data_IF_825766287228
#
_entry.id   IF_825766287228
#
_cell.length_a   1.000
_cell.length_b   1.000
_cell.length_c   1.000
_cell.angle_alpha   90.00
_cell.angle_beta   90.00
_cell.angle_gamma   90.00
#
_symmetry.space_group_name_H-M   'P 1'
#
loop_
_entity.id
_entity.type
_entity.pdbx_description
1 polymer ?
#
# COMPACT_ATOMS: atom_id res chain seq x y z
N UNK A 1 -13.41 -1.14 39.06
CA UNK A 1 -12.86 -1.35 38.25
C UNK A 1 -12.00 -0.51 38.25
N UNK A 2 -10.63 -1.30 38.88
CA UNK A 2 -9.08 -0.99 39.29
C UNK A 2 -8.51 0.00 37.39
N UNK A 3 -8.02 0.19 37.79
CA UNK A 3 -7.22 1.05 37.05
C UNK A 3 -5.83 0.47 36.36
N UNK A 4 -6.26 -0.31 35.49
CA UNK A 4 -4.97 -1.60 34.91
C UNK A 4 -4.49 -0.39 33.63
N UNK A 5 -4.80 0.22 33.59
CA UNK A 5 -4.09 1.42 32.52
C UNK A 5 -2.99 2.47 33.66
N UNK A 6 -3.43 2.47 34.56
CA UNK A 6 -2.27 3.03 35.69
C UNK A 6 -0.97 2.24 36.56
N UNK A 7 -1.54 1.03 36.01
CA UNK A 7 0.08 0.33 36.26
C UNK A 7 0.72 -0.19 34.95
N UNK A 8 0.49 0.53 33.80
CA UNK A 8 1.94 0.25 33.11
C UNK A 8 3.39 0.83 33.07
N UNK A 9 4.16 -0.65 33.52
CA UNK A 9 5.75 -0.08 33.95
C UNK A 9 6.07 1.78 33.05
N UNK A 10 6.80 2.10 33.75
CA UNK A 10 7.42 3.21 33.49
C UNK A 10 8.24 3.34 32.61
N UNK A 11 8.79 1.55 32.42
CA UNK A 11 9.68 1.94 30.71
C UNK A 11 8.79 1.92 29.61
N UNK A 12 7.05 1.37 29.68
CA UNK A 12 6.33 1.19 28.72
C UNK A 12 6.02 3.18 28.12
N UNK A 13 6.10 3.32 29.29
CA UNK A 13 5.56 4.92 29.34
C UNK A 13 6.69 5.87 28.74
N UNK A 14 7.54 5.64 28.65
CA UNK A 14 8.69 5.98 28.27
C UNK A 14 8.81 5.80 26.96
N UNK A 15 9.02 4.52 26.67
CA UNK A 15 8.84 4.06 25.17
C UNK A 15 7.62 4.90 24.20
N UNK A 16 6.51 4.85 24.83
CA UNK A 16 5.23 5.91 24.29
C UNK A 16 5.27 7.61 24.47
N UNK A 17 6.57 7.95 25.23
CA UNK A 17 7.24 9.37 24.95
C UNK A 17 7.93 9.79 24.24
N UNK A 18 8.93 8.61 24.43
CA UNK A 18 10.16 8.77 23.11
C UNK A 18 10.10 8.44 21.61
N UNK A 19 9.16 8.03 21.55
CA UNK A 19 8.96 8.14 19.27
C UNK A 19 9.01 9.62 18.96
N UNK A 20 9.56 10.52 18.97
CA UNK A 20 9.48 11.91 18.63
C UNK A 20 9.28 11.71 17.30
N UNK A 21 8.40 12.76 16.87
CA UNK A 21 7.64 13.14 15.82
C UNK A 21 8.56 12.57 14.36
N UNK A 22 10.09 13.04 14.62
CA UNK A 22 10.79 12.61 13.57
C UNK A 22 11.17 11.16 13.40
N UNK A 23 11.29 10.29 14.81
CA UNK A 23 10.82 9.08 14.47
C UNK A 23 9.78 8.27 13.84
N UNK A 24 8.85 8.66 14.22
CA UNK A 24 7.50 8.28 13.89
C UNK A 24 7.45 8.32 11.96
N UNK A 25 7.74 9.57 11.67
CA UNK A 25 7.78 9.82 10.39
C UNK A 25 8.91 9.04 9.80
N UNK A 26 10.07 8.61 10.22
CA UNK A 26 10.77 7.90 10.14
C UNK A 26 10.35 6.16 9.72
N UNK A 27 9.62 5.99 10.75
CA UNK A 27 8.83 4.42 11.17
C UNK A 27 7.61 4.80 9.81
N UNK A 28 7.01 5.34 9.57
CA UNK A 28 6.34 5.45 8.69
C UNK A 28 6.44 5.85 7.03
N UNK A 29 7.50 6.31 6.90
CA UNK A 29 9.07 6.49 5.43
C UNK A 29 8.91 4.81 5.22
N UNK A 30 9.66 3.75 6.37
CA UNK A 30 10.20 2.85 5.70
C UNK A 30 9.30 1.81 5.78
N UNK A 31 7.90 1.75 6.38
CA UNK A 31 6.97 1.02 6.37
C UNK A 31 5.96 1.02 4.50
N UNK A 32 5.82 2.34 4.56
CA UNK A 32 5.36 2.51 3.00
C UNK A 32 6.40 2.31 2.03
N UNK A 33 7.63 2.50 1.85
CA UNK A 33 8.55 1.85 1.12
C UNK A 33 8.53 0.64 0.59
N UNK A 34 8.33 -0.63 1.98
CA UNK A 34 8.43 -2.01 2.17
C UNK A 34 6.77 -2.53 1.59
N UNK A 35 5.52 -1.48 2.16
CA UNK A 35 4.56 -2.13 1.51
C UNK A 35 4.38 -1.95 -0.04
N UNK A 36 4.99 -0.58 -0.21
CA UNK A 36 5.21 -0.11 -1.80
C UNK A 36 5.67 -1.18 -2.58
N UNK A 37 6.72 -1.87 -2.20
CA UNK A 37 7.64 -2.77 -3.01
C UNK A 37 6.74 -4.36 -3.27
N UNK A 38 5.90 -4.65 -1.87
CA UNK A 38 5.26 -6.05 -1.39
C UNK A 38 4.25 -5.67 -2.76
N UNK A 39 3.55 -4.98 -2.63
CA UNK A 39 2.32 -4.59 -4.16
C UNK A 39 3.00 -4.43 -5.32
N UNK A 40 3.47 -3.52 -5.33
CA UNK A 40 4.49 -3.73 -7.09
C UNK A 40 5.19 -4.94 -7.43
N UNK A 41 5.22 -6.00 -6.43
CA UNK A 41 6.04 -7.49 -6.50
C UNK A 41 4.75 -8.08 -7.17
N UNK A 42 3.44 -7.91 -6.19
CA UNK A 42 2.28 -9.13 -6.56
C UNK A 42 1.90 -8.34 -8.04
N UNK A 43 1.85 -7.14 -8.25
CA UNK A 43 1.22 -6.78 -9.13
C UNK A 43 2.10 -7.32 -10.61
N UNK A 44 3.74 -7.19 -10.35
CA UNK A 44 4.45 -7.62 -11.16
C UNK A 44 4.14 -9.07 -11.56
N UNK A 45 4.14 -9.81 -10.64
CA UNK A 45 3.45 -11.38 -10.70
C UNK A 45 1.94 -11.36 -11.22
N UNK A 46 1.33 -10.18 -12.00
CA UNK A 46 -0.73 -10.13 -12.14
C UNK A 46 -1.18 -10.75 -10.96
N UNK A 47 -0.82 -11.18 -9.55
CA UNK A 47 -1.56 -11.23 -8.69
C UNK A 47 -2.36 -9.86 -7.81
N UNK A 48 -3.22 -10.68 -6.91
CA UNK A 48 -3.37 -9.42 -5.48
C UNK A 48 -2.65 -9.73 -4.23
N UNK A 49 -3.35 -9.20 -3.26
CA UNK A 49 -2.88 -9.15 -1.73
C UNK A 49 -3.15 -10.81 -1.40
N UNK A 50 -4.27 -11.94 -1.70
CA UNK A 50 -5.10 -12.79 -1.82
C UNK A 50 -4.37 -13.64 -2.68
N UNK A 51 -3.62 -13.48 -3.38
CA UNK A 51 -2.64 -14.62 -4.12
C UNK A 51 -3.89 -14.76 -5.27
N UNK A 52 -4.27 -13.98 -5.85
CA UNK A 52 -5.88 -14.27 -6.49
C UNK A 52 -5.05 -13.72 -8.19
N UNK A 53 -4.86 -14.77 -9.13
CA UNK A 53 -4.32 -13.76 -10.45
C UNK A 53 -5.42 -12.72 -10.94
N UNK A 54 -4.88 -11.52 -11.69
CA UNK A 54 -5.43 -11.01 -12.60
C UNK A 54 -6.49 -11.30 -13.59
N UNK A 55 -7.28 -11.35 -13.84
CA UNK A 55 -8.21 -11.33 -15.36
C UNK A 55 -7.25 -11.18 -16.42
N UNK A 56 -6.68 -11.60 -17.11
CA UNK A 56 -5.86 -11.23 -18.37
C UNK A 56 -6.58 -9.69 -19.67
N UNK A 57 -6.30 -8.74 -19.76
CA UNK A 57 -6.52 -8.15 -20.92
C UNK A 57 -7.11 -8.40 -21.90
N UNK A 58 -8.68 -8.74 -22.54
CA UNK A 58 -8.65 -8.67 -23.88
C UNK A 58 -8.02 -8.85 -25.05
N UNK A 59 -6.94 -8.00 -25.12
CA UNK A 59 -6.00 -8.44 -25.76
C UNK A 59 -4.66 -8.24 -25.13
N UNK A 60 -4.60 -9.94 -25.13
CA UNK A 60 -2.92 -9.81 -24.55
C UNK A 60 -2.03 -8.89 -25.52
N UNK A 61 -1.21 -8.57 -24.69
CA UNK A 61 0.04 -8.23 -24.84
C UNK A 61 0.89 -8.69 -24.41
N UNK A 62 3.03 -8.81 -25.42
CA UNK A 62 4.16 -9.22 -24.36
C UNK A 62 4.39 -8.24 -23.21
N UNK A 63 3.46 -7.25 -22.84
CA UNK A 63 3.97 -6.52 -21.59
C UNK A 63 2.86 -7.13 -20.48
N UNK A 64 3.39 -7.02 -18.70
CA UNK A 64 2.91 -7.45 -18.08
C UNK A 64 2.08 -6.20 -17.79
N UNK A 65 0.72 -6.17 -17.26
CA UNK A 65 -0.51 -5.49 -16.88
C UNK A 65 0.22 -4.14 -15.80
N UNK A 66 0.14 -2.94 -15.47
CA UNK A 66 0.63 -2.00 -15.01
C UNK A 66 1.96 -1.58 -14.63
N UNK A 67 2.84 -2.59 -15.46
CA UNK A 67 4.22 -2.15 -15.16
C UNK A 67 4.77 -0.81 -15.50
N UNK A 68 4.10 0.20 -16.05
CA UNK A 68 4.34 1.39 -16.20
C UNK A 68 3.75 2.27 -15.11
N UNK A 69 2.40 2.15 -14.44
CA UNK A 69 2.73 2.85 -13.32
C UNK A 69 2.57 2.26 -11.94
N UNK A 70 3.24 1.45 -11.64
CA UNK A 70 4.05 1.09 -10.72
C UNK A 70 4.72 1.52 -10.34
N UNK A 71 5.86 1.93 -11.87
CA UNK A 71 6.88 3.13 -11.18
C UNK A 71 6.66 4.01 -10.73
N UNK A 72 8.18 4.17 -9.49
CA UNK A 72 8.17 4.72 -8.73
C UNK A 72 7.69 6.96 -8.84
N UNK A 73 8.06 6.69 -10.36
CA UNK A 73 6.95 8.16 -10.69
C UNK A 73 5.80 8.48 -10.46
N UNK A 74 5.34 7.65 -10.04
CA UNK A 74 3.81 7.70 -10.21
C UNK A 74 2.99 6.55 -9.22
N UNK A 75 3.92 5.78 -8.69
CA UNK A 75 3.35 5.02 -6.92
C UNK A 75 4.37 5.21 -5.91
N UNK A 76 3.02 6.48 -4.94
CA UNK A 76 4.04 7.44 -4.49
C UNK A 76 3.62 6.76 -2.95
N UNK A 77 5.22 7.08 -2.10
CA UNK A 77 4.48 7.16 -0.86
C UNK A 77 4.76 8.38 0.02
N UNK A 78 3.80 8.70 0.92
CA UNK A 78 3.40 10.06 1.54
C UNK A 78 3.42 9.81 2.95
N UNK A 79 4.79 9.79 4.03
CA UNK A 79 4.39 9.16 5.41
C UNK A 79 4.53 10.98 5.70
N UNK A 80 3.76 10.93 6.81
CA UNK A 80 4.07 11.82 7.76
C UNK A 80 4.50 11.37 9.46
N UNK A 81 4.46 12.25 10.31
CA UNK A 81 4.69 11.23 11.54
C UNK A 81 3.46 11.15 12.45
N UNK A 82 2.40 10.99 12.01
CA UNK A 82 1.45 10.27 12.08
C UNK A 82 0.32 9.05 11.33
N UNK A 83 0.70 9.57 10.49
CA UNK A 83 0.76 8.05 9.00
C UNK A 83 1.60 8.15 7.85
N UNK A 84 1.16 7.18 7.03
CA UNK A 84 1.69 7.00 5.56
C UNK A 84 0.34 6.63 4.83
N UNK A 85 0.66 7.39 3.85
CA UNK A 85 -0.44 6.86 2.32
C UNK A 85 0.49 6.03 1.47
N UNK A 86 0.30 5.37 0.59
CA UNK A 86 0.56 4.73 -0.46
C UNK A 86 -0.52 4.51 -1.81
N UNK A 87 -0.07 5.33 -2.61
CA UNK A 87 -0.55 5.20 -3.51
C UNK A 87 -0.52 5.98 -5.28
N UNK A 88 -1.25 5.70 -6.28
CA UNK A 88 -0.58 6.44 -7.57
C UNK A 88 -1.63 8.13 -7.96
N UNK A 89 -0.54 8.95 -8.35
CA UNK A 89 -0.14 10.30 -8.82
C UNK A 89 -1.29 9.94 -10.14
N UNK A 90 -2.17 11.74 -10.34
CA UNK A 90 -2.40 11.89 -12.18
C UNK A 90 -3.29 10.49 -12.60
N UNK A 91 -2.90 10.15 -13.78
CA UNK A 91 -3.65 9.31 -14.40
C UNK A 91 -3.47 7.79 -14.20
N UNK A 92 -2.35 7.51 -13.66
CA UNK A 92 -2.09 6.12 -12.94
C UNK A 92 -3.02 6.41 -11.40
N UNK A 93 -3.30 7.42 -11.02
CA UNK A 93 -4.46 6.81 -9.76
C UNK A 93 -5.98 7.02 -10.44
N UNK A 94 -6.21 7.50 -11.31
CA UNK A 94 -7.94 7.28 -12.16
C UNK A 94 -7.61 5.66 -12.79
N UNK A 95 -5.99 4.83 -13.37
CA UNK A 95 -6.49 3.65 -13.89
C UNK A 95 -6.41 2.62 -12.80
N UNK A 96 -5.60 3.06 -11.57
CA UNK A 96 -5.73 1.91 -10.57
C UNK A 96 -6.98 1.99 -9.63
N UNK A 97 -7.55 3.25 -9.66
CA UNK A 97 -8.71 3.25 -9.21
C UNK A 97 -10.43 2.74 -9.86
N UNK A 98 -10.31 2.61 -11.21
CA UNK A 98 -10.87 1.69 -12.53
C UNK A 98 -10.54 0.64 -12.16
N UNK A 99 -9.37 -0.44 -11.81
CA UNK A 99 -9.34 -1.60 -11.65
C UNK A 99 -9.38 -1.84 -10.34
N UNK A 100 -8.99 -1.17 -9.21
CA UNK A 100 -9.12 -1.83 -7.94
C UNK A 100 -10.81 -1.62 -7.46
N UNK A 101 -11.63 -1.30 -8.42
CA UNK A 101 -13.15 -1.08 -7.99
C UNK A 101 -13.88 -1.39 -8.61
N UNK A 102 -13.48 -1.90 -10.02
CA UNK A 102 -14.16 -2.63 -10.94
C UNK A 102 -15.08 -1.37 -11.88
N UNK A 103 -14.86 -0.59 -11.43
CA UNK A 103 -15.41 0.51 -12.49
C UNK A 103 -16.30 -0.04 -14.40
N UNK A 104 -17.18 0.86 -14.33
CA UNK A 104 -17.60 0.97 -16.14
C UNK A 104 -16.94 2.11 -16.29
N UNK A 105 -15.70 2.25 -17.27
CA UNK A 105 -14.97 3.33 -17.99
C UNK A 105 -14.67 3.47 -19.36
N UNK A 106 -14.43 4.39 -19.78
CA UNK A 106 -14.04 4.55 -21.35
C UNK A 106 -12.99 3.71 -22.00
N UNK A 107 -13.20 2.72 -22.84
CA UNK A 107 -11.96 2.06 -23.46
C UNK A 107 -11.35 3.10 -23.67
N UNK A 108 -10.86 3.93 -24.19
CA UNK A 108 -9.88 5.23 -24.87
C UNK A 108 -10.62 6.38 -24.14
N UNK A 109 -9.79 7.44 -23.70
CA UNK A 109 -10.13 8.72 -22.76
C UNK A 109 -10.87 9.77 -23.94
N UNK A 110 -11.92 10.03 -23.68
CA UNK A 110 -12.78 10.72 -24.43
C UNK A 110 -14.04 9.71 -25.69
N UNK A 111 -14.05 8.65 -25.58
CA UNK A 111 -14.44 7.62 -26.44
C UNK A 111 -15.83 7.18 -25.41
N UNK A 112 -16.81 7.16 -26.70
CA UNK A 112 -18.28 7.27 -26.04
C UNK A 112 -18.47 5.35 -25.83
N UNK A 113 -17.34 4.52 -26.26
CA UNK A 113 -17.52 3.14 -25.36
C UNK A 113 -17.21 2.99 -24.21
N UNK A 114 -17.96 2.68 -23.18
CA UNK A 114 -17.71 1.96 -22.10
C UNK A 114 -17.62 0.57 -21.69
N UNK A 115 -16.22 0.22 -20.91
CA UNK A 115 -16.73 -1.31 -20.79
C UNK A 115 -16.22 -1.74 -18.92
N UNK A 116 -17.37 -2.05 -18.29
CA UNK A 116 -16.98 -3.07 -17.41
C UNK A 116 -15.87 -3.71 -16.81
N UNK A 117 -14.68 -3.09 -16.35
CA UNK A 117 -13.60 -3.67 -16.07
C UNK A 117 -13.65 -4.61 -14.55
N UNK A 118 -12.74 -5.59 -14.74
CA UNK A 118 -12.97 -7.15 -13.89
C UNK A 118 -11.81 -6.23 -13.00
N UNK A 119 -12.82 -6.45 -11.59
CA UNK A 119 -11.64 -6.11 -10.70
C UNK A 119 -10.36 -6.82 -10.17
N UNK A 120 -9.18 -5.79 -10.60
CA UNK A 120 -7.92 -6.21 -9.91
C UNK A 120 -7.34 -5.57 -8.88
N UNK A 121 -7.20 -6.06 -7.87
CA UNK A 121 -6.88 -5.02 -6.25
C UNK A 121 -5.41 -4.90 -6.26
N UNK A 122 -4.84 -3.65 -6.85
CA UNK A 122 -3.34 -3.46 -7.55
C UNK A 122 -3.04 -2.68 -5.99
N UNK A 123 -3.75 -2.39 -5.18
CA UNK A 123 -3.45 -2.01 -3.70
C UNK A 123 -4.50 -3.00 -2.71
N UNK A 124 -3.51 -3.77 -1.93
CA UNK A 124 -3.59 -4.57 -0.85
C UNK A 124 -2.61 -4.93 -0.06
N UNK A 125 -3.41 -5.25 1.42
CA UNK A 125 -2.63 -6.15 2.29
C UNK A 125 -2.91 -7.08 2.45
N UNK A 126 -1.87 -7.93 3.18
CA UNK A 126 -2.32 -9.35 3.55
C UNK A 126 -1.51 -9.78 4.77
N UNK A 127 -1.58 -10.79 5.49
CA UNK A 127 -1.26 -11.11 6.55
C UNK A 127 0.84 -11.31 6.67
N UNK A 128 0.92 -11.33 5.57
CA UNK A 128 2.18 -11.02 5.40
C UNK A 128 2.99 -9.57 5.46
N UNK A 129 1.93 -8.59 4.81
CA UNK A 129 2.15 -7.37 5.42
C UNK A 129 2.25 -7.03 6.54
N UNK A 130 0.87 -6.86 7.04
CA UNK A 130 0.87 -7.45 8.59
C UNK A 130 1.90 -7.85 9.36
N UNK A 131 2.41 -8.95 9.14
CA UNK A 131 3.88 -8.92 9.62
C UNK A 131 5.05 -8.53 9.45
N UNK A 132 5.25 -7.64 8.22
CA UNK A 132 5.96 -6.70 7.92
C UNK A 132 6.04 -5.75 8.63
N UNK A 133 4.95 -5.37 8.88
CA UNK A 133 4.62 -3.57 9.73
C UNK A 133 4.68 -4.06 11.10
N UNK A 134 4.74 -5.05 11.60
CA UNK A 134 4.75 -5.38 12.67
C UNK A 134 6.56 -5.60 13.30
N UNK A 135 6.87 -6.01 12.03
CA UNK A 135 8.04 -6.49 12.43
C UNK A 135 9.17 -5.27 12.10
N UNK A 136 8.52 -4.17 11.28
CA UNK A 136 9.57 -2.59 10.79
C UNK A 136 9.41 -2.20 12.36
N UNK A 137 8.06 -1.64 12.69
CA UNK A 137 8.08 -0.93 13.99
C UNK A 137 8.84 -1.84 15.43
N UNK A 138 8.79 -3.37 15.77
CA UNK A 138 9.36 -3.66 16.62
C UNK A 138 11.31 -3.04 16.24
N UNK A 139 11.68 -3.64 15.07
CA UNK A 139 13.11 -3.79 14.57
C UNK A 139 13.37 -1.95 14.83
N UNK A 140 12.65 -1.11 14.67
CA UNK A 140 12.87 0.55 15.02
C UNK A 140 12.76 0.84 16.52
N UNK A 141 12.13 0.41 17.05
CA UNK A 141 12.06 0.45 18.69
C UNK A 141 12.74 -0.33 19.72
N UNK A 142 13.29 -1.55 19.03
CA UNK A 142 14.70 -2.18 19.67
C UNK A 142 16.00 -2.10 19.22
N UNK A 143 15.89 -0.68 18.10
CA UNK A 143 17.39 -0.09 17.97
C UNK A 143 17.54 0.99 19.13
N UNK A 144 18.54 0.37 19.92
CA UNK A 144 19.38 1.26 20.92
C UNK A 144 20.86 1.17 20.01
#
# INVERSE_FOLDING_TARGET
MSNDLAQLPLWVRGIAETISPANRRQVARKLGIELRKANQARTSAQTDADGNTFVAPLQAKNSPMFREITNARYFQVKPTDSQVAIGFRGSAGRIAKIHQEGKLSEVRKGSAKKYPYPVRTILGINGEDERLIEKTIRDLLLQD
#
